data_IF_268258837817
#
_entry.id   IF_268258837817
#
_cell.length_a   1.000
_cell.length_b   1.000
_cell.length_c   1.000
_cell.angle_alpha   90.00
_cell.angle_beta   90.00
_cell.angle_gamma   90.00
#
_symmetry.space_group_name_H-M   'P 1'
#
loop_
_entity.id
_entity.type
_entity.pdbx_description
1 polymer ?
#
# COMPACT_ATOMS: atom_id res chain seq x y z
N UNK A 1 -9.92 51.11 -24.77
CA UNK A 1 -8.99 49.93 -25.67
C UNK A 1 -7.86 49.26 -24.22
N UNK A 2 -9.19 47.75 -24.66
CA UNK A 2 -8.19 46.93 -22.74
C UNK A 2 -7.14 46.04 -23.73
N UNK A 3 -6.64 46.00 -23.10
CA UNK A 3 -5.25 45.32 -23.09
C UNK A 3 -5.62 44.33 -23.95
N UNK A 4 -5.41 43.94 -25.53
CA UNK A 4 -6.23 42.28 -26.10
C UNK A 4 -4.88 41.80 -26.32
N UNK A 5 -3.74 41.63 -25.65
CA UNK A 5 -2.32 40.46 -25.12
C UNK A 5 -1.99 40.10 -23.99
N UNK A 6 -2.19 41.25 -23.54
CA UNK A 6 -1.38 40.91 -22.18
C UNK A 6 -1.99 39.96 -21.42
N UNK A 7 -3.20 39.29 -21.22
CA UNK A 7 -3.84 38.24 -20.30
C UNK A 7 -3.12 36.94 -21.56
N UNK A 8 -3.59 37.15 -22.69
CA UNK A 8 -2.56 35.90 -23.79
C UNK A 8 -0.90 35.42 -23.33
N UNK A 9 -0.22 36.83 -23.07
CA UNK A 9 1.19 36.63 -22.42
C UNK A 9 1.27 36.21 -21.32
N UNK A 10 0.49 36.35 -19.87
CA UNK A 10 0.28 36.15 -18.34
C UNK A 10 0.14 35.05 -18.79
N UNK A 11 -0.99 34.38 -19.58
CA UNK A 11 -1.61 32.92 -19.53
C UNK A 11 -0.94 32.00 -20.59
N UNK A 12 0.46 32.36 -21.10
CA UNK A 12 1.71 31.61 -21.59
C UNK A 12 3.03 31.67 -20.53
N UNK A 13 3.01 32.76 -19.67
CA UNK A 13 3.78 33.17 -18.56
C UNK A 13 3.67 31.88 -17.26
N UNK A 14 2.12 31.56 -17.49
CA UNK A 14 2.09 31.43 -15.70
C UNK A 14 1.48 29.72 -16.26
N UNK A 15 1.78 28.61 -17.59
CA UNK A 15 1.82 27.78 -17.91
C UNK A 15 2.52 27.08 -16.73
N UNK A 16 2.73 26.34 -15.72
CA UNK A 16 3.94 25.31 -14.88
C UNK A 16 4.20 24.86 -16.68
N UNK A 17 5.48 24.36 -16.79
CA UNK A 17 6.12 24.03 -17.89
C UNK A 17 6.12 22.12 -17.31
N UNK A 18 4.47 21.75 -18.01
CA UNK A 18 4.49 20.30 -17.47
C UNK A 18 5.55 19.06 -18.12
N UNK A 19 6.97 19.56 -18.51
CA UNK A 19 7.84 18.25 -18.87
C UNK A 19 8.06 17.56 -17.73
N UNK A 20 7.41 17.64 -16.52
CA UNK A 20 7.51 16.82 -15.52
C UNK A 20 6.48 16.00 -15.51
N UNK A 21 5.59 15.19 -16.18
CA UNK A 21 4.74 14.75 -16.49
C UNK A 21 4.32 14.57 -18.45
N UNK A 22 5.74 12.95 -18.08
CA UNK A 22 5.74 12.42 -19.87
C UNK A 22 4.21 11.76 -20.67
N UNK A 23 2.96 11.82 -19.82
CA UNK A 23 1.89 11.46 -19.95
C UNK A 23 1.07 11.64 -18.95
N UNK A 24 -0.09 12.71 -19.06
CA UNK A 24 -1.29 13.08 -18.69
C UNK A 24 -1.89 12.19 -17.84
N UNK A 25 -2.30 12.01 -17.02
CA UNK A 25 -2.95 11.16 -15.90
C UNK A 25 -4.66 10.97 -16.53
N UNK A 26 -4.94 10.58 -17.17
CA UNK A 26 -6.47 10.42 -17.71
C UNK A 26 -7.70 9.32 -17.11
N UNK A 27 -7.04 8.89 -15.97
CA UNK A 27 -7.26 8.33 -15.38
C UNK A 27 -6.93 7.79 -13.77
N UNK A 28 -7.62 8.48 -12.25
CA UNK A 28 -7.73 7.64 -11.57
C UNK A 28 -7.64 6.78 -10.83
N UNK A 29 -7.36 5.23 -11.81
CA UNK A 29 -7.79 4.27 -11.02
C UNK A 29 -6.85 3.83 -9.52
N UNK A 30 -8.02 3.63 -8.73
CA UNK A 30 -7.73 3.56 -7.16
C UNK A 30 -7.12 1.89 -7.32
N UNK A 31 -5.93 1.83 -7.88
CA UNK A 31 -5.31 -0.14 -8.06
C UNK A 31 -4.94 -0.37 -6.51
N UNK A 32 -6.19 -0.19 -5.42
CA UNK A 32 -5.56 -1.13 -4.41
C UNK A 32 -5.60 -2.92 -4.65
N UNK A 33 -3.96 -2.87 -5.19
CA UNK A 33 -3.73 -4.73 -4.97
C UNK A 33 -3.59 -4.86 -3.88
N UNK A 34 -4.63 -5.34 -2.94
CA UNK A 34 -4.18 -6.43 -1.77
C UNK A 34 -3.02 -7.26 -2.07
N UNK A 35 -1.65 -6.88 -2.11
CA UNK A 35 -0.08 -7.20 -2.14
C UNK A 35 -0.13 -8.32 -1.25
N UNK A 36 0.35 -9.74 -1.61
CA UNK A 36 0.48 -10.97 -0.35
C UNK A 36 1.23 -9.83 0.60
N UNK A 37 2.31 -8.93 0.39
CA UNK A 37 3.21 -7.79 1.62
C UNK A 37 1.82 -7.44 2.72
N UNK A 38 0.38 -6.61 2.29
CA UNK A 38 -0.49 -6.40 3.21
C UNK A 38 -0.98 -7.83 3.98
N UNK A 39 -1.03 -9.13 3.57
CA UNK A 39 -1.34 -10.13 4.83
C UNK A 39 -0.49 -10.96 5.44
N UNK A 40 0.85 -10.25 5.38
CA UNK A 40 2.06 -11.45 5.50
C UNK A 40 1.93 -10.99 6.98
N UNK A 41 1.08 -10.54 8.16
CA UNK A 41 1.39 -10.66 9.07
C UNK A 41 -0.02 -11.36 9.76
N UNK A 42 -1.12 -11.80 8.67
CA UNK A 42 -2.00 -13.01 8.84
C UNK A 42 -1.56 -13.85 9.14
N UNK A 43 -0.67 -14.32 8.05
CA UNK A 43 0.39 -15.61 8.27
C UNK A 43 1.54 -15.72 9.30
N UNK A 44 1.85 -14.61 9.57
CA UNK A 44 2.71 -15.11 11.03
C UNK A 44 1.96 -15.02 12.21
N UNK A 45 0.74 -14.75 12.18
CA UNK A 45 0.04 -14.99 13.47
C UNK A 45 -0.37 -16.24 13.68
N UNK A 46 -1.02 -16.85 12.35
CA UNK A 46 -1.09 -18.10 12.26
C UNK A 46 -0.29 -19.44 12.16
N UNK A 47 0.56 -18.68 12.29
CA UNK A 47 1.87 -19.73 12.30
C UNK A 47 2.63 -19.43 13.54
N UNK A 48 2.44 -18.76 14.36
CA UNK A 48 2.72 -18.76 16.04
C UNK A 48 1.70 -19.10 16.29
N UNK A 49 0.71 -18.87 15.85
CA UNK A 49 -0.80 -19.83 16.77
C UNK A 49 -0.44 -21.70 16.64
N UNK A 50 -0.02 -21.93 15.48
CA UNK A 50 -0.14 -23.09 15.34
C UNK A 50 1.49 -23.78 16.25
N UNK A 51 2.11 -23.32 16.40
CA UNK A 51 3.51 -23.67 16.88
C UNK A 51 3.57 -23.78 18.47
N UNK A 52 2.62 -22.54 19.04
CA UNK A 52 2.44 -22.48 20.39
C UNK A 52 1.51 -23.76 21.08
N UNK A 53 0.52 -24.35 19.81
CA UNK A 53 -0.68 -24.43 19.98
C UNK A 53 0.24 -26.28 20.22
N UNK A 54 0.96 -26.68 19.36
CA UNK A 54 1.52 -27.87 19.58
C UNK A 54 2.55 -28.07 20.23
N UNK A 55 3.53 -26.96 21.15
CA UNK A 55 4.18 -27.06 22.31
C UNK A 55 3.65 -27.20 23.59
N UNK A 56 1.81 -26.65 23.88
CA UNK A 56 1.06 -27.09 24.61
C UNK A 56 0.83 -28.40 25.09
N UNK A 57 0.23 -28.91 23.43
CA UNK A 57 0.30 -30.12 23.30
C UNK A 57 0.91 -31.38 23.54
N UNK A 58 2.11 -31.01 23.20
CA UNK A 58 3.25 -31.78 23.70
C UNK A 58 4.03 -32.06 25.35
N UNK A 59 3.58 -30.65 25.89
CA UNK A 59 3.60 -30.57 27.28
C UNK A 59 2.80 -31.11 28.01
N UNK A 60 1.15 -31.27 27.73
CA UNK A 60 0.28 -31.96 28.09
C UNK A 60 0.58 -33.38 28.32
N UNK A 61 0.47 -33.63 26.72
CA UNK A 61 1.24 -35.54 27.09
C UNK A 61 2.42 -36.10 27.59
N UNK A 62 3.38 -35.54 27.89
CA UNK A 62 4.44 -35.46 28.58
C UNK A 62 4.39 -35.51 29.85
N UNK A 63 3.28 -34.32 30.09
CA UNK A 63 3.01 -34.16 31.97
C UNK A 63 2.09 -35.21 32.53
N UNK A 64 1.21 -35.83 31.39
CA UNK A 64 0.33 -37.03 31.77
C UNK A 64 1.07 -38.40 31.77
N UNK A 65 2.11 -38.29 31.28
CA UNK A 65 3.06 -39.55 31.04
C UNK A 65 3.60 -39.73 32.14
N UNK A 66 4.16 -38.65 32.83
CA UNK A 66 5.15 -38.65 33.97
C UNK A 66 4.29 -38.65 35.42
N UNK A 67 3.06 -39.32 35.04
CA UNK A 67 2.28 -38.82 36.66
C UNK A 67 1.54 -40.76 36.55
#
# INVERSE_FOLDING_TARGET
MTEAGLFVQWMKMDEPKSTICDHEPRKITVMTSLTLSNLWGMFVLLAAGYVISLFLLCFEVLSVCTY
#
